data_IF_420434676982
#
_entry.id   IF_420434676982
#
_cell.length_a   1.000
_cell.length_b   1.000
_cell.length_c   1.000
_cell.angle_alpha   90.00
_cell.angle_beta   90.00
_cell.angle_gamma   90.00
#
_symmetry.space_group_name_H-M   'P 1'
#
loop_
_entity.id
_entity.type
_entity.pdbx_description
1 polymer ?
#
# COMPACT_ATOMS: atom_id res chain seq x y z
N UNK A 1 8.99 -19.02 15.16
CA UNK A 1 8.95 -17.53 15.56
C UNK A 1 7.09 -17.42 15.41
N UNK A 2 7.06 -15.95 16.13
CA UNK A 2 5.91 -15.30 15.57
C UNK A 2 6.28 -13.39 15.11
N UNK A 3 5.53 -12.88 14.47
CA UNK A 3 6.13 -11.48 13.81
C UNK A 3 4.59 -11.02 13.75
N UNK A 4 4.75 -9.54 13.63
CA UNK A 4 3.59 -8.96 13.83
C UNK A 4 3.84 -7.29 13.56
N UNK A 5 3.50 -7.14 12.51
CA UNK A 5 4.08 -5.22 12.31
C UNK A 5 3.10 -4.49 11.71
N UNK A 6 2.85 -3.30 12.50
CA UNK A 6 1.78 -2.64 11.90
C UNK A 6 2.35 -1.14 11.55
N UNK A 7 2.20 -0.58 10.68
CA UNK A 7 2.45 0.61 9.74
C UNK A 7 1.26 1.70 10.01
N UNK A 8 1.58 2.93 10.58
CA UNK A 8 0.37 3.63 11.04
C UNK A 8 1.22 5.58 9.92
N UNK A 9 0.60 6.02 9.11
CA UNK A 9 1.21 7.26 8.32
C UNK A 9 -0.32 7.91 8.19
N UNK A 10 0.18 9.46 8.16
CA UNK A 10 -0.55 10.39 8.15
C UNK A 10 -0.03 10.42 7.19
N UNK A 11 -1.20 10.48 6.19
CA UNK A 11 -0.66 10.81 4.21
C UNK A 11 -0.31 12.79 4.25
N UNK A 12 0.41 12.12 3.23
CA UNK A 12 1.35 13.26 3.00
C UNK A 12 0.26 14.49 2.47
N UNK A 13 0.79 16.16 2.61
CA UNK A 13 0.10 16.97 2.16
C UNK A 13 0.62 17.25 0.28
N UNK A 14 -0.76 18.04 0.33
CA UNK A 14 -0.70 17.63 -1.63
C UNK A 14 -1.46 18.88 -2.17
N UNK A 15 -0.92 19.55 -2.99
CA UNK A 15 -1.63 20.77 -3.86
C UNK A 15 -2.85 19.75 -5.08
N UNK A 16 -3.90 20.03 -5.03
CA UNK A 16 -4.70 19.50 -5.85
C UNK A 16 -5.23 20.07 -7.04
N UNK A 17 -5.47 19.88 -8.02
CA UNK A 17 -6.08 20.69 -9.42
C UNK A 17 -7.56 20.66 -9.13
N UNK A 18 -8.11 21.83 -8.94
CA UNK A 18 -9.67 21.86 -8.37
C UNK A 18 -10.32 22.25 -9.51
N UNK A 19 -10.15 23.22 -10.52
CA UNK A 19 -11.06 23.41 -11.28
C UNK A 19 -9.95 23.71 -12.93
N UNK A 20 -11.19 23.32 -14.12
CA UNK A 20 -10.64 23.85 -15.12
C UNK A 20 -11.09 24.95 -15.97
N UNK A 21 -10.57 26.06 -16.25
CA UNK A 21 -11.22 27.02 -16.80
C UNK A 21 -10.57 27.43 -17.87
N UNK A 22 -11.17 27.99 -18.77
CA UNK A 22 -10.95 28.31 -20.41
C UNK A 22 -10.49 29.77 -20.32
N UNK A 23 -9.18 30.11 -20.87
CA UNK A 23 -8.58 31.88 -20.91
C UNK A 23 -7.92 32.05 -21.91
N UNK A 24 -7.99 32.58 -23.49
CA UNK A 24 -7.38 32.95 -24.49
C UNK A 24 -7.88 31.65 -25.49
N UNK A 25 -8.83 31.20 -25.07
CA UNK A 25 -8.44 30.07 -26.28
C UNK A 25 -8.29 28.46 -25.65
N UNK A 26 -7.57 28.79 -24.60
CA UNK A 26 -6.99 27.90 -24.22
C UNK A 26 -7.51 27.26 -22.42
N UNK A 27 -7.74 25.71 -22.00
CA UNK A 27 -8.05 25.30 -21.25
C UNK A 27 -6.97 25.43 -20.41
N UNK A 28 -6.60 25.81 -18.82
CA UNK A 28 -5.87 25.66 -18.22
C UNK A 28 -6.39 25.12 -16.86
N UNK A 29 -5.61 24.52 -15.95
CA UNK A 29 -5.78 23.51 -14.64
C UNK A 29 -5.61 24.43 -13.71
N UNK A 30 -6.57 25.23 -12.55
CA UNK A 30 -6.36 25.91 -11.31
C UNK A 30 -6.23 24.91 -10.19
N UNK A 31 -5.09 25.03 -9.23
CA UNK A 31 -4.75 24.17 -8.26
C UNK A 31 -4.95 24.78 -7.04
N UNK A 32 -5.42 23.80 -5.88
CA UNK A 32 -5.32 24.57 -4.81
C UNK A 32 -4.57 25.26 -4.14
N UNK A 33 -4.43 25.85 -3.03
CA UNK A 33 -3.23 26.56 -2.22
C UNK A 33 -1.74 24.97 -2.10
N UNK A 34 -0.75 25.66 -1.94
CA UNK A 34 0.18 24.91 -1.58
C UNK A 34 -0.07 23.91 -0.31
N UNK A 35 0.07 22.43 -0.40
CA UNK A 35 -0.36 21.67 0.88
C UNK A 35 -1.07 21.70 1.03
N UNK A 36 -2.46 22.35 0.90
CA UNK A 36 -3.68 22.74 0.99
C UNK A 36 -4.09 21.10 1.66
N UNK A 37 -3.97 20.30 0.80
CA UNK A 37 -4.79 19.36 1.16
C UNK A 37 -4.22 18.08 1.50
N UNK A 38 -4.12 16.70 1.88
CA UNK A 38 -3.74 15.99 2.78
C UNK A 38 -4.10 14.57 2.04
N UNK A 39 -3.46 13.65 1.34
CA UNK A 39 -3.84 11.82 1.02
C UNK A 39 -4.06 11.27 2.16
N UNK A 40 -4.79 10.19 2.31
CA UNK A 40 -5.89 10.06 2.68
C UNK A 40 -4.53 9.04 3.91
N UNK A 41 -5.26 8.56 5.11
CA UNK A 41 -4.01 7.60 5.98
C UNK A 41 -4.08 6.24 5.34
N UNK A 42 -2.69 5.94 5.79
CA UNK A 42 -2.12 4.33 5.58
C UNK A 42 -2.11 3.88 6.94
N UNK A 43 -2.98 2.87 6.93
CA UNK A 43 -3.19 1.76 7.81
C UNK A 43 -2.70 0.35 7.08
N UNK A 44 -1.71 -0.56 7.63
CA UNK A 44 -1.65 -1.91 7.37
C UNK A 44 -0.94 -2.50 8.53
N UNK A 45 -1.20 -3.53 8.41
CA UNK A 45 -1.32 -4.84 9.58
C UNK A 45 -0.60 -5.98 8.80
N UNK A 46 0.28 -6.21 8.98
CA UNK A 46 1.27 -7.25 8.81
C UNK A 46 1.59 -8.47 9.80
N UNK A 47 1.68 -9.98 9.37
CA UNK A 47 1.59 -10.95 10.39
C UNK A 47 2.49 -11.97 9.39
N UNK A 48 2.84 -12.73 10.14
CA UNK A 48 3.90 -14.04 9.93
C UNK A 48 4.35 -15.03 11.04
N UNK A 49 4.23 -16.35 10.37
CA UNK A 49 4.63 -17.22 11.25
C UNK A 49 5.63 -18.08 10.73
N UNK A 50 6.68 -18.60 11.68
CA UNK A 50 8.11 -19.10 10.90
C UNK A 50 7.54 -20.44 11.66
N UNK A 51 7.36 -21.71 11.17
CA UNK A 51 7.08 -22.94 11.98
C UNK A 51 8.34 -23.35 11.53
N UNK A 52 9.33 -23.21 12.17
CA UNK A 52 10.86 -24.02 11.80
C UNK A 52 10.38 -25.93 12.31
N UNK A 53 11.62 -26.25 11.76
CA UNK A 53 11.01 -27.92 11.84
C UNK A 53 12.22 -28.63 13.22
N UNK A 54 12.38 -30.09 13.45
CA UNK A 54 12.57 -30.58 14.77
C UNK A 54 14.11 -30.21 15.56
N UNK A 55 13.93 -29.42 16.28
CA UNK A 55 15.23 -29.35 16.80
C UNK A 55 16.90 -30.10 17.09
N UNK A 56 16.56 -31.58 16.10
CA UNK A 56 17.62 -32.39 16.35
C UNK A 56 18.80 -31.24 15.44
N UNK A 57 20.20 -31.45 16.10
CA UNK A 57 21.07 -30.88 15.68
C UNK A 57 22.22 -31.45 14.54
N UNK A 58 21.82 -32.63 14.29
CA UNK A 58 23.03 -33.27 13.73
C UNK A 58 21.38 -33.52 12.32
N UNK A 59 21.04 -33.03 11.10
CA UNK A 59 20.27 -33.82 10.11
C UNK A 59 21.12 -32.80 8.74
N UNK A 60 20.56 -33.86 7.64
CA UNK A 60 21.24 -33.55 6.51
C UNK A 60 20.14 -32.70 5.90
N UNK A 61 19.02 -32.43 6.59
CA UNK A 61 18.01 -31.36 5.93
C UNK A 61 17.31 -30.80 7.05
N UNK A 62 17.39 -28.98 7.02
CA UNK A 62 16.81 -28.29 8.21
C UNK A 62 15.71 -27.60 6.98
N UNK A 63 14.39 -27.81 7.34
CA UNK A 63 13.39 -27.07 6.64
C UNK A 63 12.31 -26.33 7.98
N UNK A 64 12.01 -25.31 7.21
CA UNK A 64 11.06 -24.21 7.70
C UNK A 64 10.05 -23.76 6.79
N UNK A 65 8.84 -23.70 7.47
CA UNK A 65 7.69 -23.12 6.99
C UNK A 65 7.29 -21.61 7.27
N UNK A 66 7.09 -20.68 6.74
CA UNK A 66 6.49 -18.99 6.69
C UNK A 66 5.31 -19.10 5.90
N UNK A 67 4.24 -18.95 6.98
CA UNK A 67 2.69 -18.85 6.90
C UNK A 67 2.80 -17.41 7.15
N UNK A 68 1.91 -16.72 6.59
CA UNK A 68 1.42 -15.30 7.52
C UNK A 68 0.47 -14.72 5.74
N UNK A 69 -0.31 -13.35 6.41
CA UNK A 69 -1.04 -12.59 5.46
C UNK A 69 -0.63 -11.10 5.56
N UNK A 70 -0.43 -10.81 4.68
CA UNK A 70 0.23 -9.35 3.88
C UNK A 70 -1.64 -8.35 4.37
N UNK A 71 -1.35 -7.09 4.63
CA UNK A 71 -2.75 -6.40 4.74
C UNK A 71 -3.71 -6.83 5.69
N UNK A 72 -3.77 -7.79 7.09
CA UNK A 72 -4.73 -8.24 7.62
C UNK A 72 -6.22 -7.62 7.52
N UNK A 73 -6.38 -6.13 7.78
CA UNK A 73 -7.26 -5.14 7.68
C UNK A 73 -7.92 -4.89 6.23
N UNK A 74 -7.41 -5.11 5.09
CA UNK A 74 -7.79 -5.50 3.60
C UNK A 74 -8.25 -4.12 3.35
N UNK A 75 -7.25 -3.01 3.70
CA UNK A 75 -7.54 -1.57 3.72
C UNK A 75 -6.89 -0.93 2.60
N UNK A 76 -7.74 -0.48 1.54
CA UNK A 76 -7.14 -0.28 0.13
C UNK A 76 -6.40 1.14 0.36
N UNK A 77 -4.98 1.17 1.07
CA UNK A 77 -4.18 2.02 1.27
C UNK A 77 -3.24 2.75 0.11
N UNK A 78 -3.67 4.12 -0.31
CA UNK A 78 -3.27 4.92 -1.06
C UNK A 78 -1.59 4.42 -1.12
N UNK A 79 -1.28 4.06 -2.67
CA UNK A 79 0.25 3.59 -2.81
C UNK A 79 0.43 4.92 -3.84
N UNK A 80 -0.46 5.45 -4.96
CA UNK A 80 0.04 7.03 -6.03
C UNK A 80 -1.20 6.87 -5.87
N UNK A 81 -1.48 8.64 -5.74
CA UNK A 81 -2.59 9.46 -6.48
C UNK A 81 -2.43 10.03 -7.50
N UNK A 82 -3.35 9.87 -8.69
CA UNK A 82 -2.58 11.09 -9.73
C UNK A 82 -4.28 11.60 -10.31
N UNK A 83 -4.35 12.77 -10.99
CA UNK A 83 -5.61 13.40 -11.86
C UNK A 83 -5.02 13.20 -12.87
N UNK A 84 -6.85 13.27 -13.00
CA UNK A 84 -7.12 12.62 -14.93
C UNK A 84 -8.83 13.83 -15.50
N UNK A 85 -7.94 14.75 -16.37
CA UNK A 85 -9.51 15.45 -16.88
C UNK A 85 -10.29 14.13 -17.79
N UNK A 86 -11.31 14.31 -17.33
CA UNK A 86 -12.38 13.62 -18.18
C UNK A 86 -13.46 14.61 -18.31
N UNK A 87 -14.34 14.62 -19.20
CA UNK A 87 -15.49 15.11 -19.28
C UNK A 87 -15.17 16.98 -18.67
N UNK A 88 -14.29 17.76 -18.82
CA UNK A 88 -14.05 18.97 -18.18
C UNK A 88 -14.15 18.79 -16.62
N UNK A 89 -14.21 17.69 -16.17
CA UNK A 89 -13.90 17.35 -15.09
C UNK A 89 -12.48 16.90 -14.30
N UNK A 90 -12.14 17.04 -13.18
CA UNK A 90 -10.86 16.46 -12.82
C UNK A 90 -11.22 15.89 -11.43
N UNK A 91 -10.73 14.37 -12.21
CA UNK A 91 -11.41 13.31 -11.32
C UNK A 91 -9.79 13.09 -10.63
N UNK A 92 -9.79 12.66 -9.44
CA UNK A 92 -8.55 11.83 -8.70
C UNK A 92 -9.01 10.05 -8.67
N UNK A 93 -8.07 9.92 -9.27
CA UNK A 93 -7.80 8.33 -9.02
C UNK A 93 -6.67 8.24 -7.92
N UNK A 94 -6.73 6.82 -7.00
CA UNK A 94 -5.61 6.13 -6.11
C UNK A 94 -5.75 4.75 -6.72
N UNK A 95 -4.11 4.28 -6.67
CA UNK A 95 -3.67 3.21 -6.73
C UNK A 95 -3.34 2.49 -5.43
N UNK A 96 -4.06 1.42 -5.60
CA UNK A 96 -3.59 0.66 -4.21
C UNK A 96 -2.93 -0.95 -4.48
N UNK A 97 -1.70 -0.91 -4.09
CA UNK A 97 -1.08 -2.19 -4.33
C UNK A 97 -1.79 -3.42 -4.04
N UNK A 98 -1.73 -3.18 -2.35
CA UNK A 98 -2.32 -4.46 -1.49
C UNK A 98 -3.68 -3.92 -0.86
N UNK A 99 -4.48 -3.90 -1.46
CA UNK A 99 -5.88 -3.45 -1.59
C UNK A 99 -6.79 -4.51 -0.98
N UNK A 100 -5.75 -5.58 -0.78
CA UNK A 100 -6.69 -6.93 0.61
C UNK A 100 -5.79 -7.14 1.12
N UNK A 101 -6.50 -8.16 1.75
CA UNK A 101 -5.94 -9.11 2.38
C UNK A 101 -5.07 -10.57 2.04
N UNK A 102 -3.95 -10.35 1.32
CA UNK A 102 -3.40 -11.61 0.68
C UNK A 102 -2.09 -12.81 1.64
N UNK A 103 -2.90 -13.80 1.64
CA UNK A 103 -2.15 -15.01 2.58
C UNK A 103 -0.60 -15.15 1.55
N UNK A 104 0.08 -15.86 2.22
CA UNK A 104 1.50 -16.66 1.88
C UNK A 104 1.74 -17.62 2.35
N UNK A 105 2.55 -18.62 1.70
CA UNK A 105 2.84 -19.79 1.91
C UNK A 105 4.43 -20.12 1.79
N UNK A 106 5.30 -19.81 2.60
CA UNK A 106 6.65 -20.40 1.96
C UNK A 106 7.68 -21.40 2.43
N UNK A 107 7.45 -22.34 1.51
CA UNK A 107 8.67 -23.68 2.34
C UNK A 107 10.17 -23.35 1.92
N UNK A 108 10.86 -23.14 2.82
CA UNK A 108 12.72 -23.26 2.89
C UNK A 108 12.99 -25.02 3.48
N UNK A 109 14.42 -24.81 2.77
CA UNK A 109 15.05 -26.20 2.97
C UNK A 109 16.60 -25.61 2.86
N UNK A 110 17.20 -25.94 3.51
CA UNK A 110 18.61 -26.00 3.91
C UNK A 110 18.98 -27.37 4.20
N UNK A 111 19.98 -27.73 3.53
CA UNK A 111 21.01 -29.08 3.61
C UNK A 111 22.04 -28.53 4.15
#
# INVERSE_FOLDING_TARGET
>A
SLSLNAVYSTGRPITLPIAIYSYGGADRVFYSNRNEYRIPDVFRTDFSMNIEGNHKKQKIFHSSWSIGVYNLTARKNPYSVYFVKENNAVKGYQLSIFGSAIPFVTYNFKF
#
